data_IF_703826922049
#
_entry.id   IF_703826922049
#
_cell.length_a   1.000
_cell.length_b   1.000
_cell.length_c   1.000
_cell.angle_alpha   90.00
_cell.angle_beta   90.00
_cell.angle_gamma   90.00
#
_symmetry.space_group_name_H-M   'P 1'
#
loop_
_entity.id
_entity.type
_entity.pdbx_description
1 polymer ?
#
# COMPACT_ATOMS: atom_id res chain seq x y z
N UNK A 1 -11.04 18.44 -1.54
CA UNK A 1 -12.39 18.42 -0.64
C UNK A 1 -12.63 18.41 0.22
N UNK A 2 -12.78 19.62 1.30
CA UNK A 2 -13.27 19.32 2.76
C UNK A 2 -14.75 18.67 3.13
N UNK A 3 -15.54 17.99 1.94
CA UNK A 3 -16.71 17.46 2.02
C UNK A 3 -16.38 16.46 1.55
N UNK A 4 -17.94 15.09 1.60
CA UNK A 4 -17.89 14.11 0.82
C UNK A 4 -19.04 14.80 0.03
N UNK A 5 -19.26 13.58 -1.03
CA UNK A 5 -20.35 14.07 -2.11
C UNK A 5 -22.04 14.46 -1.72
N UNK A 6 -21.70 13.75 -0.16
CA UNK A 6 -22.95 13.85 0.44
C UNK A 6 -23.11 15.11 1.56
N UNK A 7 -21.87 16.25 1.77
CA UNK A 7 -22.24 17.19 2.20
C UNK A 7 -21.31 17.25 3.89
N UNK A 8 -21.10 15.90 4.16
CA UNK A 8 -20.05 15.59 5.19
C UNK A 8 -18.78 16.14 5.66
N UNK A 9 -18.38 16.74 6.57
CA UNK A 9 -16.88 17.27 6.53
C UNK A 9 -16.31 15.77 6.95
N UNK A 10 -14.89 15.77 5.90
CA UNK A 10 -14.25 14.73 6.19
C UNK A 10 -12.93 14.99 7.46
N UNK A 11 -12.35 14.07 7.78
CA UNK A 11 -11.53 14.01 8.79
C UNK A 11 -10.05 14.24 8.24
N UNK A 12 -9.20 15.23 8.12
CA UNK A 12 -7.71 15.16 7.30
C UNK A 12 -7.06 13.97 7.11
N UNK A 13 -7.30 13.00 7.86
CA UNK A 13 -6.97 11.34 7.56
C UNK A 13 -7.82 10.58 8.42
N UNK A 14 -7.54 9.09 8.32
CA UNK A 14 -8.43 7.92 8.81
C UNK A 14 -7.24 6.98 8.73
N UNK A 15 -6.73 6.75 10.04
CA UNK A 15 -5.82 5.49 10.48
C UNK A 15 -6.48 4.61 10.86
N UNK A 16 -6.14 3.61 9.26
CA UNK A 16 -6.51 2.41 9.04
C UNK A 16 -5.65 1.58 9.92
N UNK A 17 -4.44 1.99 10.11
CA UNK A 17 -3.35 0.83 10.62
C UNK A 17 -2.56 1.65 11.27
N UNK A 18 -2.55 1.30 13.10
CA UNK A 18 -1.52 2.02 14.13
C UNK A 18 -0.64 0.81 14.06
N UNK A 19 0.19 1.17 14.47
CA UNK A 19 1.26 0.13 15.03
C UNK A 19 1.66 -1.33 14.88
N UNK A 20 0.98 -1.31 13.73
CA UNK A 20 0.74 -3.12 12.95
C UNK A 20 -0.47 -3.51 13.19
N UNK A 21 -1.53 -2.38 14.33
CA UNK A 21 -2.63 -3.22 14.14
C UNK A 21 -4.32 -2.34 13.64
N UNK A 22 -5.03 -2.82 13.33
CA UNK A 22 -6.26 -2.30 12.90
C UNK A 22 -6.71 -1.30 14.16
N UNK A 23 -7.03 -0.07 13.65
CA UNK A 23 -7.65 1.41 14.23
C UNK A 23 -8.48 1.63 13.63
N UNK A 24 -8.77 2.07 12.56
CA UNK A 24 -10.27 2.35 12.09
C UNK A 24 -10.51 2.27 10.52
N UNK A 25 -12.32 1.72 10.36
CA UNK A 25 -12.38 1.59 9.15
C UNK A 25 -13.02 2.95 8.51
N UNK A 26 -13.20 2.37 7.26
CA UNK A 26 -13.72 3.63 6.34
C UNK A 26 -14.59 3.21 6.61
N UNK A 27 -15.88 4.25 7.13
CA UNK A 27 -17.13 4.08 7.31
C UNK A 27 -18.13 5.11 6.80
N UNK A 28 -19.13 5.00 6.15
CA UNK A 28 -19.92 5.93 4.82
C UNK A 28 -21.07 5.85 5.84
N UNK A 29 -21.50 7.01 5.39
CA UNK A 29 -22.86 7.23 6.20
C UNK A 29 -23.85 6.18 6.26
N UNK A 30 -23.84 5.41 4.97
CA UNK A 30 -24.97 4.48 5.05
C UNK A 30 -24.41 3.06 5.79
N UNK A 31 -23.27 2.67 5.86
CA UNK A 31 -22.52 1.41 7.21
C UNK A 31 -23.11 2.37 8.52
N UNK A 32 -22.79 3.51 8.72
CA UNK A 32 -23.08 3.80 10.15
C UNK A 32 -24.74 3.85 10.56
N UNK A 33 -25.46 4.05 9.61
CA UNK A 33 -26.91 3.75 9.76
C UNK A 33 -27.76 2.67 10.09
N UNK A 34 -26.99 1.66 9.19
CA UNK A 34 -26.85 0.14 9.17
C UNK A 34 -26.41 -0.40 10.30
N UNK A 35 -25.30 0.00 10.71
CA UNK A 35 -24.48 -1.25 11.74
C UNK A 35 -24.59 -0.04 13.10
N UNK A 36 -25.10 1.12 13.46
CA UNK A 36 -25.08 1.83 14.32
C UNK A 36 -23.59 2.28 14.99
N UNK A 37 -22.99 2.64 14.17
CA UNK A 37 -21.33 3.29 14.37
C UNK A 37 -21.07 4.23 13.39
N UNK A 38 -20.36 5.34 14.21
CA UNK A 38 -20.00 6.63 13.81
C UNK A 38 -19.37 6.49 12.33
N UNK A 39 -19.72 7.40 11.65
CA UNK A 39 -19.07 7.14 9.69
C UNK A 39 -17.96 8.74 10.47
N UNK A 40 -16.96 8.58 9.15
CA UNK A 40 -15.86 9.08 8.78
C UNK A 40 -15.88 10.06 7.29
N UNK A 41 -17.45 9.98 7.23
CA UNK A 41 -17.70 10.65 5.65
C UNK A 41 -16.76 9.96 4.97
N UNK A 42 -16.25 9.23 4.57
CA UNK A 42 -15.84 8.11 3.91
C UNK A 42 -17.10 7.74 2.44
N UNK A 43 -16.52 7.02 1.47
CA UNK A 43 -18.02 7.46 0.52
C UNK A 43 -18.66 5.97 0.37
N UNK A 44 -19.48 5.61 0.11
CA UNK A 44 -20.78 4.30 0.08
C UNK A 44 -19.60 3.47 -0.64
N UNK A 45 -19.02 3.43 -1.05
CA UNK A 45 -17.71 2.20 -1.72
C UNK A 45 -16.56 1.62 -0.73
N UNK A 46 -16.38 2.68 0.34
CA UNK A 46 -15.56 2.62 1.70
C UNK A 46 -14.54 2.13 0.95
N UNK A 47 -14.13 2.56 0.24
CA UNK A 47 -12.28 2.19 -0.43
C UNK A 47 -11.51 3.79 -0.40
N UNK A 48 -10.46 3.24 0.41
CA UNK A 48 -9.32 4.35 0.22
C UNK A 48 -8.71 5.09 -1.16
N UNK A 49 -9.03 6.36 -1.36
CA UNK A 49 -8.82 7.45 -2.41
C UNK A 49 -7.62 7.80 -2.54
N UNK A 50 -6.67 7.35 -1.29
CA UNK A 50 -5.60 7.96 -0.91
C UNK A 50 -5.20 7.35 0.42
N UNK A 51 -3.79 6.66 0.19
CA UNK A 51 -2.96 6.09 1.10
C UNK A 51 -2.01 6.86 1.33
N UNK A 52 -1.85 6.73 2.63
CA UNK A 52 0.22 7.64 3.15
C UNK A 52 -0.24 6.43 4.10
N UNK A 53 1.18 5.89 3.48
CA UNK A 53 2.33 5.01 4.56
C UNK A 53 3.65 5.61 5.29
N UNK A 54 3.24 5.71 6.42
CA UNK A 54 4.40 6.24 7.47
C UNK A 54 5.67 5.89 6.77
N UNK A 55 6.78 6.97 7.02
CA UNK A 55 8.49 6.57 7.06
C UNK A 55 9.03 5.83 7.50
N UNK A 56 9.59 5.00 7.59
CA UNK A 56 10.69 4.24 8.87
C UNK A 56 11.67 4.93 8.64
N UNK A 57 13.07 3.81 8.86
CA UNK A 57 14.03 4.58 9.62
C UNK A 57 15.31 4.07 8.75
N UNK A 58 15.14 3.51 7.96
CA UNK A 58 16.49 2.63 6.78
C UNK A 58 16.84 3.64 6.14
N UNK A 59 17.61 4.23 5.56
CA UNK A 59 18.50 5.07 4.62
C UNK A 59 18.36 4.57 3.02
N UNK A 60 18.20 4.97 1.91
CA UNK A 60 18.12 4.26 1.23
C UNK A 60 19.38 3.53 0.85
N UNK A 61 20.26 4.61 0.90
CA UNK A 61 21.70 3.37 1.03
C UNK A 61 21.96 2.61 1.67
N UNK A 62 21.32 2.30 2.87
CA UNK A 62 21.20 1.25 3.53
C UNK A 62 20.50 0.09 3.11
N UNK A 63 19.54 -0.30 2.10
CA UNK A 63 18.24 -0.93 2.31
C UNK A 63 19.18 -2.33 1.31
N UNK A 64 20.44 -2.31 0.44
CA UNK A 64 20.98 -3.59 0.27
C UNK A 64 21.58 -4.34 1.43
N UNK A 65 22.55 -2.91 2.55
CA UNK A 65 23.62 -3.46 3.51
C UNK A 65 22.48 -4.02 4.31
N UNK A 66 21.05 -4.00 4.25
CA UNK A 66 20.24 -4.17 5.21
C UNK A 66 19.70 -5.58 4.78
N UNK A 67 19.60 -5.97 3.81
CA UNK A 67 18.68 -7.20 3.37
C UNK A 67 20.24 -8.30 3.56
N UNK A 68 21.82 -7.48 3.31
CA UNK A 68 22.44 -8.36 3.31
C UNK A 68 22.65 -9.78 2.48
N UNK A 69 21.55 -10.49 2.66
CA UNK A 69 21.27 -11.88 1.89
C UNK A 69 19.91 -11.52 2.03
N UNK A 70 19.87 -12.01 -0.32
CA UNK A 70 18.21 -11.98 -0.25
C UNK A 70 18.23 -11.79 -1.67
N UNK A 71 16.75 -11.08 -2.37
CA UNK A 71 16.00 -10.48 -3.77
C UNK A 71 15.78 -9.15 -3.44
N UNK A 72 16.56 -7.95 -4.21
CA UNK A 72 16.07 -7.02 -4.25
C UNK A 72 14.79 -7.12 -5.46
N UNK A 73 13.79 -6.70 -5.83
CA UNK A 73 12.81 -7.10 -6.37
C UNK A 73 12.07 -5.30 -6.81
N UNK A 74 12.01 -5.07 -7.66
CA UNK A 74 11.56 -3.44 -8.04
C UNK A 74 10.49 -2.97 -8.48
N UNK A 75 9.73 -4.37 -8.66
CA UNK A 75 8.02 -4.12 -9.19
C UNK A 75 7.48 -5.49 -8.85
N UNK A 76 6.41 -5.71 -8.31
CA UNK A 76 5.17 -6.59 -8.42
C UNK A 76 4.24 -6.48 -9.52
N UNK A 77 4.15 -7.20 -9.93
CA UNK A 77 2.48 -7.13 -11.05
C UNK A 77 1.94 -8.42 -11.02
N UNK A 78 0.61 -8.22 -11.48
CA UNK A 78 -0.96 -9.11 -11.59
C UNK A 78 -0.67 -9.42 -10.04
N UNK A 79 -1.42 -8.62 -9.40
CA UNK A 79 -1.58 -8.80 -8.04
C UNK A 79 -3.07 -9.03 -8.36
N UNK A 80 -2.82 -10.41 -7.52
CA UNK A 80 -4.48 -10.68 -7.14
C UNK A 80 -4.58 -10.77 -6.10
N UNK A 81 -5.63 -11.28 -5.11
CA UNK A 81 -6.33 -11.99 -4.02
C UNK A 81 -6.33 -13.95 -4.29
N UNK A 82 -5.76 -13.98 -3.83
CA UNK A 82 -5.72 -15.74 -4.00
C UNK A 82 -6.58 -16.10 -2.83
N UNK A 83 -6.76 -15.45 -1.59
CA UNK A 83 -8.13 -16.02 -0.51
C UNK A 83 -7.92 -13.99 0.11
N UNK A 84 -8.71 -13.95 0.39
CA UNK A 84 -9.12 -12.72 0.80
C UNK A 84 -9.64 -12.20 2.35
N UNK A 85 -9.83 -13.51 2.59
CA UNK A 85 -10.50 -13.54 4.40
C UNK A 85 -9.00 -13.68 5.06
N UNK A 86 -7.61 -14.31 4.40
CA UNK A 86 -6.54 -14.42 5.09
C UNK A 86 -5.51 -13.33 4.20
N UNK A 87 -6.05 -12.39 3.61
CA UNK A 87 -5.04 -11.64 3.34
C UNK A 87 -4.13 -11.92 2.09
N UNK A 88 -4.13 -13.25 1.51
CA UNK A 88 -2.96 -13.73 1.15
C UNK A 88 -3.56 -13.40 -0.62
N UNK A 89 -2.33 -12.95 -1.01
CA UNK A 89 -2.17 -12.42 -2.59
C UNK A 89 -1.22 -13.01 -2.76
N UNK A 90 -1.50 -13.16 -4.69
CA UNK A 90 -0.59 -13.96 -5.52
C UNK A 90 -0.05 -12.90 -6.40
N UNK A 91 0.77 -12.82 -7.00
CA UNK A 91 1.47 -11.73 -7.95
C UNK A 91 2.90 -12.33 -8.99
N UNK A 92 3.82 -11.72 -8.94
CA UNK A 92 4.76 -11.74 -10.30
C UNK A 92 5.66 -10.85 -9.81
N UNK A 93 6.92 -11.10 -9.46
CA UNK A 93 8.15 -10.08 -9.68
C UNK A 93 8.40 -9.38 -11.37
N UNK A 94 8.98 -8.27 -11.34
CA UNK A 94 8.94 -7.68 -12.53
C UNK A 94 9.86 -6.98 -12.90
N UNK A 95 10.22 -6.43 -14.05
CA UNK A 95 11.28 -5.51 -14.37
C UNK A 95 12.72 -5.99 -13.08
N UNK A 96 13.87 -4.96 -13.01
CA UNK A 96 14.98 -5.53 -12.42
C UNK A 96 14.55 -6.08 -11.19
N UNK A 97 14.84 -7.78 -11.09
CA UNK A 97 15.12 -8.68 -9.92
C UNK A 97 16.72 -8.66 -9.89
N UNK A 98 16.74 -8.86 -8.78
CA UNK A 98 18.69 -9.37 -8.50
C UNK A 98 18.37 -10.31 -7.50
N UNK A 99 19.61 -10.99 -7.80
CA UNK A 99 19.93 -11.75 -6.29
C UNK A 99 21.73 -10.83 -5.41
N UNK A 100 21.03 -10.23 -4.10
CA UNK A 100 21.38 -9.71 -3.21
C UNK A 100 22.35 -10.57 -2.70
N UNK A 101 24.22 -10.63 -2.22
CA UNK A 101 24.75 -11.34 -1.25
C UNK A 101 25.46 -10.35 -0.83
N UNK A 102 25.98 -10.63 0.33
CA UNK A 102 26.72 -9.63 1.42
C UNK A 102 26.85 -8.11 1.06
N UNK A 103 25.08 -7.83 0.54
CA UNK A 103 24.89 -6.62 0.86
C UNK A 103 25.34 -5.93 -0.76
N UNK A 104 25.23 -6.92 -1.98
CA UNK A 104 25.56 -6.05 -2.93
C UNK A 104 24.68 -7.28 -3.97
N UNK A 105 24.56 -6.25 -5.05
CA UNK A 105 23.46 -6.86 -6.08
C UNK A 105 24.65 -7.91 -6.90
N UNK A 106 24.43 -9.06 -7.07
CA UNK A 106 25.20 -9.83 -7.67
C UNK A 106 24.90 -10.81 -9.06
N UNK A 107 23.59 -10.56 -8.98
CA UNK A 107 23.18 -11.71 -10.73
C UNK A 107 21.73 -11.44 -10.57
N UNK A 108 21.28 -10.61 -11.53
CA UNK A 108 19.58 -10.81 -12.63
C UNK A 108 18.97 -11.98 -12.25
N UNK A 109 17.90 -12.09 -11.66
CA UNK A 109 17.02 -13.06 -11.72
C UNK A 109 15.54 -12.66 -12.45
N UNK A 110 15.20 -14.33 -12.80
CA UNK A 110 13.87 -14.85 -13.65
C UNK A 110 13.07 -13.60 -12.68
N UNK A 111 12.02 -13.68 -13.99
CA UNK A 111 10.45 -13.34 -13.26
C UNK A 111 9.95 -14.58 -11.93
N UNK A 112 9.87 -14.33 -10.66
CA UNK A 112 9.49 -15.10 -9.99
C UNK A 112 7.79 -14.76 -9.67
N UNK A 113 7.43 -16.13 -9.01
CA UNK A 113 6.07 -16.24 -8.44
C UNK A 113 5.91 -15.99 -7.43
N UNK A 114 4.51 -15.40 -6.73
CA UNK A 114 4.81 -15.57 -5.03
C UNK A 114 3.39 -15.64 -4.43
N UNK A 115 3.42 -15.91 -3.42
CA UNK A 115 1.86 -16.33 -2.84
C UNK A 115 1.99 -15.61 -1.42
N UNK A 116 1.94 -14.75 -0.86
CA UNK A 116 1.75 -14.72 0.51
C UNK A 116 0.85 -13.84 1.20
N UNK A 117 0.85 -13.55 2.15
CA UNK A 117 -0.07 -12.73 3.62
C UNK A 117 0.16 -11.67 2.92
N UNK A 118 -0.36 -10.38 2.97
CA UNK A 118 -0.15 -9.01 3.70
C UNK A 118 0.30 -8.44 4.64
N UNK A 119 -0.24 -9.39 5.79
CA UNK A 119 -0.37 -9.52 7.36
C UNK A 119 0.98 -10.26 7.56
N UNK A 120 1.18 -11.09 6.71
CA UNK A 120 2.75 -11.60 6.44
C UNK A 120 4.05 -10.43 6.24
N UNK A 121 3.97 -10.09 4.99
CA UNK A 121 4.28 -9.32 3.92
C UNK A 121 4.85 -7.68 4.89
N UNK A 122 3.84 -7.27 5.26
CA UNK A 122 3.28 -5.66 6.32
C UNK A 122 3.68 -5.64 8.08
N UNK A 123 3.44 -6.94 8.50
CA UNK A 123 3.59 -7.20 9.60
C UNK A 123 4.63 -7.81 10.34
N UNK A 124 4.76 -9.28 10.75
CA UNK A 124 5.77 -10.16 11.28
C UNK A 124 7.11 -10.33 10.64
N UNK A 125 7.13 -10.23 9.30
CA UNK A 125 8.35 -9.98 8.70
C UNK A 125 8.50 -9.25 8.27
N UNK A 126 7.99 -7.73 8.77
CA UNK A 126 8.64 -6.39 7.69
C UNK A 126 10.13 -6.38 8.56
N UNK A 127 11.01 -6.27 7.83
CA UNK A 127 12.16 -5.72 8.51
C UNK A 127 12.30 -4.68 8.79
N UNK A 128 11.80 -3.41 7.91
CA UNK A 128 11.72 -2.34 7.96
C UNK A 128 11.28 -1.93 7.05
N UNK A 129 11.13 -0.25 6.92
CA UNK A 129 10.85 0.81 6.16
C UNK A 129 11.46 2.14 5.80
N UNK A 130 12.37 2.27 4.38
CA UNK A 130 12.90 3.68 4.30
C UNK A 130 12.83 5.16 4.65
N UNK A 131 13.62 5.66 5.32
CA UNK A 131 13.19 6.78 5.27
C UNK A 131 12.84 7.68 4.46
N UNK A 132 12.84 7.88 3.57
CA UNK A 132 11.92 8.62 2.13
C UNK A 132 11.11 7.89 1.65
N UNK A 133 10.15 8.74 0.98
CA UNK A 133 9.11 8.64 0.58
C UNK A 133 8.44 9.17 -0.67
N UNK A 134 7.78 8.33 -1.41
CA UNK A 134 7.64 8.72 -2.90
C UNK A 134 6.29 8.44 -3.08
N UNK A 135 6.07 10.07 -3.81
CA UNK A 135 4.58 9.74 -4.47
C UNK A 135 4.09 9.11 -5.56
N UNK A 136 3.99 8.09 -5.57
CA UNK A 136 2.79 7.11 -6.66
C UNK A 136 1.99 7.89 -7.15
N UNK A 137 1.73 8.08 -8.37
CA UNK A 137 0.89 8.43 -9.08
C UNK A 137 0.23 7.73 -9.79
N UNK A 138 -1.39 6.91 -9.59
CA UNK A 138 -1.58 6.09 -10.28
C UNK A 138 -1.94 6.58 -11.87
N UNK A 139 -0.89 5.92 -13.16
CA UNK A 139 -0.65 6.46 -14.07
C UNK A 139 -2.71 6.09 -15.01
N UNK A 140 -3.08 5.34 -14.65
CA UNK A 140 -4.63 4.70 -14.87
C UNK A 140 -5.38 6.18 -14.54
N UNK A 141 -4.83 6.84 -14.20
CA UNK A 141 -6.04 8.20 -13.57
C UNK A 141 -5.63 9.04 -14.25
N UNK A 142 -4.51 8.87 -14.95
CA UNK A 142 -3.83 10.37 -15.48
C UNK A 142 -4.63 10.79 -16.97
N UNK A 143 -5.06 9.27 -17.72
CA UNK A 143 -5.63 9.25 -19.10
C UNK A 143 -7.35 9.79 -18.72
N UNK A 144 -7.94 9.17 -17.39
CA UNK A 144 -9.43 9.25 -16.82
C UNK A 144 -9.20 10.90 -17.10
N UNK A 145 -9.57 12.23 -17.94
CA UNK A 145 -9.99 13.22 -18.05
C UNK A 145 -11.14 13.80 -17.16
N UNK A 146 -12.10 12.33 -16.50
CA UNK A 146 -13.44 12.93 -16.18
C UNK A 146 -12.76 13.47 -14.47
N UNK A 147 -14.00 14.35 -14.80
CA UNK A 147 -14.00 15.55 -13.22
C UNK A 147 -14.46 15.09 -12.32
N UNK A 148 -15.10 13.75 -12.36
CA UNK A 148 -15.20 12.86 -11.29
C UNK A 148 -14.28 11.54 -10.45
N UNK A 149 -13.58 11.52 -10.73
CA UNK A 149 -12.31 10.66 -10.72
C UNK A 149 -11.68 11.03 -9.14
N UNK A 150 -11.94 11.07 -8.19
CA UNK A 150 -10.63 11.39 -7.34
C UNK A 150 -9.27 10.68 -7.85
N UNK A 151 -8.56 11.41 -7.28
CA UNK A 151 -6.87 11.05 -7.76
C UNK A 151 -6.48 10.23 -6.40
N UNK A 152 -6.40 8.91 -6.73
CA UNK A 152 -5.53 8.21 -5.89
C UNK A 152 -4.62 8.61 -5.82
N UNK A 153 -4.00 8.80 -4.20
CA UNK A 153 -2.42 9.19 -4.51
C UNK A 153 -1.78 8.26 -3.68
N UNK A 154 -0.90 6.80 -4.23
CA UNK A 154 -0.51 6.08 -3.68
C UNK A 154 0.80 6.28 -2.70
N UNK A 155 1.83 6.30 -1.76
CA UNK A 155 2.70 6.92 -1.43
C UNK A 155 3.34 5.15 -1.57
N UNK A 156 4.43 5.31 -2.34
CA UNK A 156 5.12 4.21 -2.63
C UNK A 156 6.45 4.56 -2.10
N UNK A 157 7.47 3.48 -2.15
CA UNK A 157 9.36 3.63 -1.99
C UNK A 157 9.76 3.27 -3.21
N UNK A 158 10.79 3.86 -3.12
CA UNK A 158 11.54 3.07 -4.02
C UNK A 158 12.42 2.25 -3.22
#
# INVERSE_FOLDING_TARGET
ANFSADGFIKPDKISMIKDGEFAESLTSPRSSLEYSVAHNASSTSEYPYSIDMRAGSIDDDAILSTINNGIYISNLWYLNFSDRNNGRMTGLTRFGCFLVEDGQLTAPIDTMRFDDSVYSMLGENLIGLTSNRELLIDSGTYEERSTSSARSRIWRRS
#
